data_IF_674840636284
#
_entry.id   IF_674840636284
#
_cell.length_a   1.000
_cell.length_b   1.000
_cell.length_c   1.000
_cell.angle_alpha   90.00
_cell.angle_beta   90.00
_cell.angle_gamma   90.00
#
_symmetry.space_group_name_H-M   'P 1'
#
loop_
_entity.id
_entity.type
_entity.pdbx_description
1 polymer ?
#
# COMPACT_ATOMS: atom_id res chain seq x y z
N UNK A 1 -8.58 -27.25 36.38
CA UNK A 1 -8.06 -26.41 37.07
C UNK A 1 -6.36 -26.10 37.28
N UNK A 2 -5.64 -26.08 36.61
CA UNK A 2 -4.35 -25.89 36.68
C UNK A 2 -3.60 -24.28 35.78
N UNK A 3 -3.65 -22.93 37.00
CA UNK A 3 -3.06 -21.85 36.41
C UNK A 3 -1.78 -21.64 35.75
N UNK A 4 -1.56 -21.43 35.27
CA UNK A 4 -0.81 -20.61 33.69
C UNK A 4 0.08 -19.30 34.45
N UNK A 5 0.66 -19.07 35.23
CA UNK A 5 0.89 -17.73 35.90
C UNK A 5 1.70 -16.39 35.02
N UNK A 6 1.14 -15.68 34.45
CA UNK A 6 1.68 -14.66 33.46
C UNK A 6 2.76 -14.24 34.70
N UNK A 7 3.99 -13.95 33.86
CA UNK A 7 5.02 -13.32 34.86
C UNK A 7 5.11 -12.10 33.76
N UNK A 8 4.94 -10.97 34.50
CA UNK A 8 5.02 -9.23 34.37
C UNK A 8 6.43 -8.85 34.57
N UNK A 9 7.16 -8.26 33.69
CA UNK A 9 8.00 -7.68 34.34
C UNK A 9 7.79 -6.04 33.57
N UNK A 10 7.84 -5.34 34.40
CA UNK A 10 7.69 -4.17 34.49
C UNK A 10 9.28 -3.69 34.78
N UNK A 11 9.90 -3.00 34.24
CA UNK A 11 10.80 -1.85 34.84
C UNK A 11 11.08 -0.74 34.49
N UNK A 12 10.80 -0.14 35.70
CA UNK A 12 10.77 1.49 35.60
C UNK A 12 11.82 1.87 36.31
N UNK A 13 12.52 2.67 35.88
CA UNK A 13 14.08 3.52 36.68
C UNK A 13 13.92 4.64 36.19
N UNK A 14 13.37 5.39 37.38
CA UNK A 14 13.83 7.08 37.47
C UNK A 14 14.87 7.30 38.01
N UNK A 15 15.59 8.33 37.45
CA UNK A 15 16.65 9.14 38.16
C UNK A 15 16.43 10.45 37.18
N UNK A 16 16.01 11.38 38.70
CA UNK A 16 17.14 12.57 38.38
C UNK A 16 18.07 13.09 39.09
N UNK A 17 18.27 14.06 38.80
CA UNK A 17 18.57 15.30 39.85
C UNK A 17 19.11 16.51 39.37
N UNK A 18 18.66 17.33 39.97
CA UNK A 18 18.70 19.40 39.87
C UNK A 18 19.29 19.51 39.80
N UNK A 19 19.82 20.82 39.44
CA UNK A 19 20.34 22.21 40.06
C UNK A 19 20.19 23.24 38.97
N UNK A 20 19.21 24.08 39.11
CA UNK A 20 19.52 25.65 40.02
C UNK A 20 19.95 26.65 39.36
N UNK A 21 19.91 27.77 38.64
CA UNK A 21 19.29 29.24 39.44
C UNK A 21 18.98 30.11 38.70
N UNK A 22 17.75 30.66 38.80
CA UNK A 22 17.62 32.08 38.82
C UNK A 22 17.84 33.33 37.69
N UNK A 23 16.96 33.76 36.71
CA UNK A 23 17.22 35.29 36.83
C UNK A 23 16.03 36.08 36.27
N UNK A 24 15.23 36.57 37.63
CA UNK A 24 14.23 37.36 37.70
C UNK A 24 13.81 38.89 37.21
N UNK A 25 12.60 39.26 36.44
CA UNK A 25 12.81 40.67 35.84
C UNK A 25 12.30 40.20 34.71
N UNK A 26 10.57 40.65 34.59
CA UNK A 26 10.02 41.82 35.32
C UNK A 26 9.47 42.95 34.92
N UNK A 27 8.48 43.31 34.16
CA UNK A 27 7.86 43.75 33.30
C UNK A 27 6.47 43.80 32.63
N UNK A 28 4.97 43.82 32.80
CA UNK A 28 4.32 43.85 32.05
C UNK A 28 3.87 45.66 31.50
N UNK A 29 3.63 45.44 30.71
CA UNK A 29 2.55 46.91 29.49
C UNK A 29 2.49 46.36 28.08
N UNK A 30 1.41 45.94 27.58
CA UNK A 30 0.31 46.65 27.29
C UNK A 30 0.84 47.84 26.06
N UNK A 31 -0.02 46.76 24.86
CA UNK A 31 -0.43 47.80 23.62
C UNK A 31 0.29 48.26 22.80
N UNK A 32 0.57 48.08 21.48
CA UNK A 32 0.06 48.57 20.16
C UNK A 32 0.13 47.91 18.88
N UNK A 33 -1.05 47.53 18.20
CA UNK A 33 -0.76 46.79 16.65
C UNK A 33 0.13 47.91 16.25
N UNK A 34 0.99 47.89 14.66
CA UNK A 34 0.45 47.73 13.38
C UNK A 34 0.96 46.91 12.44
N UNK A 35 -0.05 46.60 11.77
CA UNK A 35 0.02 46.18 10.76
C UNK A 35 1.20 45.42 9.68
N UNK A 36 1.09 44.25 9.97
CA UNK A 36 2.05 42.94 9.23
C UNK A 36 0.63 42.35 7.91
N UNK A 37 1.12 42.90 7.15
CA UNK A 37 1.13 42.60 5.76
C UNK A 37 0.26 41.22 5.62
N UNK A 38 -0.83 41.21 5.64
CA UNK A 38 -1.24 39.60 4.46
C UNK A 38 -0.52 39.15 3.74
N UNK A 39 0.44 38.19 3.70
CA UNK A 39 1.07 37.66 2.47
C UNK A 39 -0.17 36.58 2.05
N UNK A 40 -0.43 37.31 0.69
CA UNK A 40 -0.90 36.66 -0.39
C UNK A 40 -0.54 35.33 -0.57
N UNK A 41 -1.13 34.41 -0.16
CA UNK A 41 -1.26 32.79 -1.05
C UNK A 41 -1.24 33.05 -2.00
N UNK A 42 -0.37 32.64 -2.59
CA UNK A 42 -0.39 32.55 -4.29
C UNK A 42 -1.94 31.48 -4.94
N UNK A 43 -2.73 31.91 -6.03
CA UNK A 43 -3.34 31.26 -6.13
C UNK A 43 -3.17 30.01 -6.71
N UNK A 44 -3.82 28.76 -6.23
CA UNK A 44 -3.25 27.54 -7.31
C UNK A 44 -4.00 27.65 -8.12
N UNK A 45 -3.03 27.40 -9.39
CA UNK A 45 -3.63 27.04 -10.76
C UNK A 45 -4.14 26.15 -10.60
N UNK A 46 -5.55 26.19 -11.38
CA UNK A 46 -6.35 25.02 -11.73
C UNK A 46 -5.22 24.11 -12.70
N UNK A 47 -4.73 23.10 -12.39
CA UNK A 47 -4.18 22.20 -13.11
C UNK A 47 -5.30 22.28 -14.47
N UNK A 48 -4.88 22.30 -15.80
CA UNK A 48 -5.55 21.44 -17.09
C UNK A 48 -6.18 20.52 -16.80
N UNK A 49 -7.54 20.03 -17.21
CA UNK A 49 -8.08 18.66 -17.18
C UNK A 49 -7.21 17.80 -17.27
N UNK A 50 -6.39 16.95 -16.33
CA UNK A 50 -5.99 15.46 -16.66
C UNK A 50 -6.70 14.85 -17.56
N UNK A 51 -5.78 14.32 -18.50
CA UNK A 51 -6.41 13.27 -19.81
C UNK A 51 -6.51 12.30 -19.03
N UNK A 52 -7.96 11.81 -19.32
CA UNK A 52 -7.67 10.43 -18.27
C UNK A 52 -7.61 9.10 -19.12
N UNK A 53 -6.84 8.38 -18.15
CA UNK A 53 -6.18 7.29 -18.80
C UNK A 53 -6.85 6.21 -19.18
N UNK A 54 -7.00 5.91 -20.28
CA UNK A 54 -7.69 4.66 -20.76
C UNK A 54 -7.42 3.81 -20.82
N UNK A 55 -7.87 2.21 -19.79
CA UNK A 55 -7.39 0.93 -20.21
C UNK A 55 -8.58 -0.06 -21.01
N UNK A 56 -7.53 -0.91 -21.15
CA UNK A 56 -7.77 -1.89 -22.12
C UNK A 56 -7.68 -3.39 -21.48
N UNK A 57 -7.81 -4.43 -21.34
CA UNK A 57 -7.48 -5.57 -21.34
C UNK A 57 -6.56 -6.18 -22.60
N UNK A 58 -5.27 -6.58 -21.63
CA UNK A 58 -4.57 -6.88 -22.92
C UNK A 58 -5.32 -8.25 -23.81
N UNK A 59 -5.23 -8.51 -25.29
CA UNK A 59 -5.77 -9.16 -25.60
C UNK A 59 -4.89 -10.52 -26.46
N UNK A 60 -3.87 -10.57 -25.73
CA UNK A 60 -2.38 -11.79 -26.03
C UNK A 60 -1.83 -11.89 -24.63
N UNK A 61 -0.82 -13.20 -25.25
CA UNK A 61 -0.59 -13.36 -23.56
C UNK A 61 0.51 -12.13 -23.50
N UNK A 62 0.83 -11.74 -22.16
CA UNK A 62 1.40 -10.40 -21.42
C UNK A 62 2.76 -11.33 -20.51
N UNK A 63 3.34 -12.39 -20.50
CA UNK A 63 3.76 -13.37 -19.43
C UNK A 63 5.31 -12.93 -20.39
N UNK A 64 6.24 -12.43 -19.48
CA UNK A 64 7.93 -12.77 -19.96
C UNK A 64 8.41 -14.04 -20.32
N UNK A 65 9.18 -14.14 -20.96
CA UNK A 65 10.18 -15.57 -21.22
C UNK A 65 10.53 -15.98 -19.73
N UNK A 66 9.84 -17.47 -19.28
CA UNK A 66 10.68 -17.30 -18.03
C UNK A 66 10.71 -19.42 -18.00
N UNK A 67 11.43 -19.61 -17.44
CA UNK A 67 11.42 -21.35 -17.10
C UNK A 67 10.43 -21.39 -16.11
N UNK A 68 9.53 -22.41 -16.27
CA UNK A 68 8.79 -22.82 -15.14
C UNK A 68 9.40 -23.34 -13.45
N UNK A 69 8.52 -22.25 -12.48
CA UNK A 69 9.24 -22.65 -11.40
C UNK A 69 8.58 -24.02 -10.68
N UNK A 70 9.41 -24.03 -9.73
CA UNK A 70 8.54 -25.31 -8.59
C UNK A 70 8.29 -24.24 -7.35
N UNK A 71 6.86 -24.72 -7.07
CA UNK A 71 6.11 -23.76 -5.62
C UNK A 71 6.04 -24.97 -4.81
N UNK A 72 6.69 -24.34 -3.40
CA UNK A 72 6.44 -25.32 -2.67
C UNK A 72 4.38 -24.88 -1.81
N UNK A 73 3.70 -25.93 -1.45
CA UNK A 73 2.19 -25.55 -1.18
C UNK A 73 2.42 -24.92 0.35
N UNK A 74 3.67 -24.18 1.18
CA UNK A 74 3.15 -23.38 1.71
C UNK A 74 4.18 -21.84 1.48
N UNK A 75 4.05 -21.47 0.35
CA UNK A 75 4.34 -20.51 -0.79
C UNK A 75 3.23 -19.29 -0.13
N UNK A 76 3.32 -18.57 0.96
CA UNK A 76 2.96 -17.60 1.29
C UNK A 76 2.38 -16.10 0.60
N UNK A 77 1.48 -15.49 0.15
CA UNK A 77 1.03 -14.70 -0.30
C UNK A 77 -0.19 -13.79 0.86
N UNK A 78 0.23 -12.30 0.68
CA UNK A 78 -0.62 -11.42 1.28
C UNK A 78 -1.51 -10.41 0.41
N UNK A 79 -2.43 -10.62 0.55
CA UNK A 79 -2.98 -8.96 -0.03
C UNK A 79 -3.84 -8.30 1.01
N UNK A 80 -3.61 -6.98 0.52
CA UNK A 80 -4.23 -5.69 1.24
C UNK A 80 -4.62 -5.05 0.33
N UNK A 81 -6.13 -4.36 0.89
CA UNK A 81 -6.94 -3.18 -0.05
C UNK A 81 -5.69 -2.01 0.32
N UNK A 82 -5.70 -1.13 -1.24
CA UNK A 82 -4.91 0.46 -0.83
C UNK A 82 -6.19 1.28 -0.24
N UNK A 83 -5.29 1.51 0.56
CA UNK A 83 -6.02 2.82 1.61
C UNK A 83 -6.71 3.95 1.09
N UNK A 84 -5.74 4.12 -0.29
CA UNK A 84 -6.68 5.47 -1.12
C UNK A 84 -7.68 5.25 -1.76
N UNK A 85 -7.74 3.95 -2.08
CA UNK A 85 -8.89 3.24 -2.72
C UNK A 85 -10.07 3.16 -2.53
N UNK A 86 -10.23 2.32 -0.85
CA UNK A 86 -10.92 1.66 0.18
C UNK A 86 -11.01 2.40 1.46
N UNK A 87 -12.16 2.41 1.61
CA UNK A 87 -12.77 2.90 2.97
C UNK A 87 -12.27 2.43 4.25
N UNK A 88 -12.65 0.82 3.96
CA UNK A 88 -12.49 -0.08 5.33
C UNK A 88 -11.04 -1.01 5.13
N UNK A 89 -10.37 -0.95 5.84
CA UNK A 89 -9.11 -1.96 5.63
C UNK A 89 -9.66 -3.48 5.48
N UNK A 90 -9.25 -4.69 4.72
CA UNK A 90 -8.94 -5.48 4.65
C UNK A 90 -7.53 -6.22 3.73
N UNK A 91 -6.87 -7.00 4.82
CA UNK A 91 -5.94 -8.13 4.43
C UNK A 91 -5.81 -9.47 4.47
N UNK A 92 -5.73 -10.40 3.73
CA UNK A 92 -5.82 -11.66 4.36
C UNK A 92 -4.44 -12.04 3.72
N UNK A 93 -3.77 -13.11 4.21
CA UNK A 93 -2.74 -14.01 4.18
C UNK A 93 -2.76 -15.14 4.29
N UNK A 94 -2.39 -16.12 2.89
CA UNK A 94 -3.16 -17.63 2.92
C UNK A 94 -1.38 -18.39 1.89
N UNK A 95 -2.03 -19.72 1.55
CA UNK A 95 -1.10 -20.51 0.84
C UNK A 95 -2.03 -21.65 0.17
N UNK A 96 -0.79 -22.26 -0.20
CA UNK A 96 -1.20 -23.66 -1.49
C UNK A 96 -2.00 -22.66 -2.37
N UNK A 97 -2.93 -23.88 -3.38
CA UNK A 97 -3.07 -23.14 -4.81
C UNK A 97 -3.53 -21.88 -4.82
N UNK A 98 -4.29 -21.20 -4.22
CA UNK A 98 -4.36 -19.95 -4.46
C UNK A 98 -3.31 -18.80 -4.15
N UNK A 99 -2.41 -19.22 -3.90
CA UNK A 99 -1.00 -18.37 -3.66
C UNK A 99 -0.20 -18.54 -4.36
N UNK A 100 -0.24 -19.82 -4.70
CA UNK A 100 0.68 -20.04 -5.80
C UNK A 100 0.66 -19.68 -7.24
N UNK A 101 -0.96 -19.41 -7.94
CA UNK A 101 -1.31 -19.23 -8.87
C UNK A 101 -1.37 -17.84 -9.13
N UNK A 102 -1.87 -17.18 -7.62
CA UNK A 102 -1.14 -15.61 -7.86
C UNK A 102 0.05 -15.35 -7.97
N UNK A 103 1.16 -16.02 -7.23
CA UNK A 103 2.55 -15.66 -7.63
C UNK A 103 3.18 -16.50 -8.49
N UNK A 104 2.86 -17.17 -9.39
CA UNK A 104 3.33 -17.56 -10.51
C UNK A 104 2.89 -16.46 -11.82
N UNK A 105 1.30 -15.86 -11.59
CA UNK A 105 0.68 -15.08 -12.55
C UNK A 105 2.03 -13.52 -12.01
N UNK A 106 1.78 -13.11 -10.86
CA UNK A 106 2.59 -11.70 -10.78
C UNK A 106 3.92 -11.96 -11.48
N UNK A 107 4.61 -13.18 -10.83
CA UNK A 107 6.11 -13.00 -11.09
C UNK A 107 6.60 -12.74 -12.47
N UNK A 108 5.83 -13.49 -13.69
CA UNK A 108 6.20 -13.71 -14.58
C UNK A 108 5.47 -12.62 -15.87
N UNK A 109 4.27 -11.70 -15.01
CA UNK A 109 4.01 -10.73 -16.08
C UNK A 109 5.16 -9.78 -17.14
N UNK A 110 4.45 -9.48 -18.25
CA UNK A 110 5.81 -8.20 -18.99
C UNK A 110 5.56 -6.85 -18.28
N UNK A 111 5.87 -5.82 -17.49
CA UNK A 111 6.02 -4.80 -16.78
C UNK A 111 7.21 -3.87 -17.50
N UNK A 112 7.32 -4.32 -19.06
CA UNK A 112 7.78 -3.42 -19.55
C UNK A 112 6.95 -1.68 -19.97
N UNK A 113 5.70 -1.74 -19.27
CA UNK A 113 5.08 -0.88 -20.24
C UNK A 113 4.68 0.55 -19.00
N UNK A 114 4.60 1.57 -19.58
CA UNK A 114 4.72 2.85 -18.38
C UNK A 114 3.69 2.53 -17.60
N UNK A 115 3.96 3.32 -16.69
CA UNK A 115 2.92 3.62 -14.72
C UNK A 115 2.28 5.05 -15.34
N UNK A 116 1.23 4.64 -15.42
CA UNK A 116 -0.09 5.76 -15.49
C UNK A 116 -0.51 6.15 -14.11
N UNK A 117 -1.01 7.18 -13.68
CA UNK A 117 -1.26 7.56 -12.35
C UNK A 117 -2.60 7.25 -11.66
N UNK A 118 -3.32 5.91 -12.28
CA UNK A 118 -4.13 5.73 -11.42
C UNK A 118 -3.73 4.98 -10.56
N UNK A 119 -4.79 4.79 -9.10
CA UNK A 119 -4.49 4.00 -8.19
C UNK A 119 -4.60 2.47 -8.07
N UNK A 120 -4.04 1.73 -7.97
CA UNK A 120 -4.02 0.39 -7.73
C UNK A 120 -5.40 0.09 -6.57
N UNK A 121 -6.19 -1.27 -6.45
CA UNK A 121 -6.73 -1.59 -5.43
C UNK A 121 -6.34 -2.18 -4.48
N UNK A 122 -5.04 -3.10 -4.60
CA UNK A 122 -4.94 -4.00 -3.99
C UNK A 122 -3.30 -3.80 -4.02
N UNK A 123 -2.63 -3.89 -2.90
CA UNK A 123 -1.22 -4.18 -2.80
C UNK A 123 -0.83 -6.38 -2.57
N UNK A 124 -0.27 -6.37 -3.00
CA UNK A 124 0.08 -8.25 -3.22
C UNK A 124 1.48 -8.06 -2.82
N UNK A 125 1.58 -8.92 -1.69
CA UNK A 125 3.20 -9.26 -1.55
C UNK A 125 3.58 -11.07 -1.45
N UNK A 126 3.96 -11.02 -2.05
CA UNK A 126 4.56 -12.72 -2.31
C UNK A 126 5.75 -13.34 -1.71
N UNK A 127 5.67 -14.62 -1.85
CA UNK A 127 7.37 -15.21 -0.67
C UNK A 127 7.99 -14.51 -2.20
N UNK A 128 8.21 -14.38 -3.18
CA UNK A 128 8.99 -14.20 -4.29
C UNK A 128 9.41 -12.50 -5.14
N UNK A 129 8.41 -11.75 -4.57
CA UNK A 129 8.33 -10.41 -4.83
C UNK A 129 7.39 -9.66 -4.47
N UNK A 130 7.44 -8.53 -3.97
CA UNK A 130 6.58 -7.48 -2.84
C UNK A 130 6.28 -6.29 -3.57
N UNK A 131 5.09 -5.51 -3.18
CA UNK A 131 4.29 -4.39 -3.73
C UNK A 131 3.87 -4.48 -4.94
N UNK A 132 3.39 -5.80 -5.29
CA UNK A 132 2.55 -5.52 -6.80
C UNK A 132 1.11 -4.32 -6.11
N UNK A 133 1.30 -4.05 -7.41
CA UNK A 133 0.21 -3.20 -7.18
C UNK A 133 -1.16 -3.07 -8.41
N UNK A 134 -2.28 -4.28 -7.76
CA UNK A 134 -3.34 -4.40 -9.02
C UNK A 134 -4.37 -3.48 -8.91
N UNK A 135 -4.76 -3.60 -10.27
CA UNK A 135 -6.13 -2.65 -10.24
C UNK A 135 -7.28 -3.21 -10.82
N UNK A 136 -8.50 -4.36 -10.32
CA UNK A 136 -9.32 -5.17 -11.26
C UNK A 136 -10.17 -4.49 -11.91
N UNK A 137 -10.81 -3.62 -11.76
CA UNK A 137 -11.55 -2.85 -12.00
C UNK A 137 -10.98 -2.31 -13.95
N UNK A 138 -9.95 -1.47 -13.66
CA UNK A 138 -9.20 -1.47 -14.86
C UNK A 138 -7.84 -2.33 -15.82
N UNK A 139 -7.90 -3.20 -14.82
CA UNK A 139 -7.37 -4.11 -15.32
C UNK A 139 -5.80 -4.44 -15.62
N UNK A 140 -4.98 -4.07 -14.21
CA UNK A 140 -3.91 -3.82 -15.04
C UNK A 140 -3.21 -4.17 -13.37
N UNK A 141 -1.74 -4.28 -13.70
CA UNK A 141 -0.45 -4.51 -12.65
C UNK A 141 0.60 -4.19 -12.72
N UNK A 142 0.88 -3.41 -11.51
CA UNK A 142 2.50 -2.48 -11.79
C UNK A 142 3.02 -3.29 -10.69
N UNK A 143 4.27 -3.16 -10.94
CA UNK A 143 5.84 -3.53 -10.15
C UNK A 143 6.97 -3.21 -10.80
N UNK A 144 7.62 -2.81 -10.02
CA UNK A 144 9.24 -2.68 -9.99
C UNK A 144 9.52 -1.18 -10.86
N UNK A 145 8.29 -0.31 -10.77
CA UNK A 145 7.94 0.62 -11.94
C UNK A 145 7.57 0.51 -13.43
N UNK A 146 7.22 -0.39 -13.49
CA UNK A 146 6.93 -0.84 -14.91
C UNK A 146 5.18 -1.73 -14.29
N UNK A 147 4.31 -0.78 -15.64
CA UNK A 147 3.05 -1.84 -15.53
C UNK A 147 2.66 -2.86 -16.95
N UNK A 148 1.91 -3.28 -16.74
CA UNK A 148 1.35 -4.45 -17.56
C UNK A 148 -0.49 -3.90 -17.56
N UNK A 149 -1.10 -4.19 -18.86
CA UNK A 149 -2.74 -4.68 -18.49
C UNK A 149 -2.80 -6.10 -18.63
N UNK A 150 -3.83 -6.50 -17.30
CA UNK A 150 -4.27 -7.96 -17.35
C UNK A 150 -5.07 -8.44 -18.89
N UNK A 151 -4.85 -9.67 -19.32
CA UNK A 151 -6.22 -10.12 -19.67
C UNK A 151 -7.54 -10.04 -18.82
N UNK A 152 -8.18 -10.43 -19.15
CA UNK A 152 -9.64 -10.57 -18.65
C UNK A 152 -10.08 -12.16 -17.81
N UNK A 153 -9.15 -12.83 -18.45
CA UNK A 153 -9.33 -13.97 -17.67
C UNK A 153 -8.16 -14.00 -16.69
N UNK A 154 -7.15 -13.24 -16.55
CA UNK A 154 -6.23 -12.52 -15.80
C UNK A 154 -6.87 -11.90 -14.58
N UNK A 155 -7.60 -11.49 -14.83
CA UNK A 155 -8.51 -10.44 -13.76
C UNK A 155 -9.11 -11.22 -13.37
N UNK A 156 -10.29 -12.08 -13.75
CA UNK A 156 -11.27 -12.96 -13.29
C UNK A 156 -10.57 -13.86 -12.45
N UNK A 157 -9.59 -14.57 -13.01
CA UNK A 157 -8.54 -15.75 -11.67
C UNK A 157 -8.27 -15.08 -10.43
N UNK A 158 -7.87 -13.69 -10.02
CA UNK A 158 -7.65 -12.82 -9.30
C UNK A 158 -8.25 -12.70 -8.56
N UNK A 159 -10.00 -11.94 -9.28
CA UNK A 159 -10.79 -11.93 -8.54
C UNK A 159 -11.51 -13.26 -8.06
N UNK A 160 -11.83 -14.28 -8.28
CA UNK A 160 -12.15 -15.40 -8.05
C UNK A 160 -10.98 -15.72 -6.62
N UNK A 161 -9.98 -15.76 -6.62
CA UNK A 161 -8.57 -15.64 -5.55
C UNK A 161 -9.02 -15.03 -4.31
N UNK A 162 -9.48 -13.97 -4.38
CA UNK A 162 -9.78 -12.80 -3.90
C UNK A 162 -11.41 -13.16 -2.93
N UNK A 163 -11.87 -13.62 -3.76
CA UNK A 163 -13.16 -13.81 -3.31
C UNK A 163 -13.29 -15.31 -2.21
N UNK A 164 -12.35 -16.74 -2.29
CA UNK A 164 -12.07 -17.82 -1.93
C UNK A 164 -11.62 -16.82 -0.53
N UNK A 165 -10.55 -15.89 -0.54
CA UNK A 165 -10.02 -15.53 1.23
C UNK A 165 -11.00 -14.34 1.74
N UNK A 166 -12.11 -14.50 1.26
CA UNK A 166 -13.33 -13.66 2.32
C UNK A 166 -13.40 -12.45 1.59
N UNK A 167 -12.51 -11.70 0.07
CA UNK A 167 -12.86 -10.58 0.16
C UNK A 167 -14.05 -10.46 -1.15
N UNK A 168 -14.71 -9.02 -1.06
CA UNK A 168 -15.86 -8.66 -2.34
C UNK A 168 -15.22 -7.64 -2.73
N UNK A 169 -14.75 -8.09 -4.09
CA UNK A 169 -13.75 -7.06 -4.70
C UNK A 169 -14.39 -6.11 -5.99
#
# INVERSE_FOLDING_TARGET
MKWYKRIRLALTLALLPALAACGAGGGVSAEEEPAGTLSAVPALEEAAPEEACVHQFAQGDNTAEHEAAGYCGNTVTTVSRESRVWDEPWEASFWGDDSVALTDLLLYLDYSGDVCRCLPEYNVDTEFGTGYGVNLTAGYVRHDGGQTDLTEEQTELIREILERQGETP
#
